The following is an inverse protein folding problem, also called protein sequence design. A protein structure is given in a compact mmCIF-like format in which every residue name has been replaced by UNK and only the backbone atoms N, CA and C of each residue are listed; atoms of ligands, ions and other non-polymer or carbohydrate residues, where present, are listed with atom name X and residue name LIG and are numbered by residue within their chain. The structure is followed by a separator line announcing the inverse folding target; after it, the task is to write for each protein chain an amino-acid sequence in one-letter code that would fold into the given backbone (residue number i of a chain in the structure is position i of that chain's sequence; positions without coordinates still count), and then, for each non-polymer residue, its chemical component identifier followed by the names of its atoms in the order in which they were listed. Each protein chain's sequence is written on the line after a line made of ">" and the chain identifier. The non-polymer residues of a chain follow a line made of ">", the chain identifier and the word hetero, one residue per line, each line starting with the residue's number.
data_IF_093487328947
#
_entry.id   IF_093487328947
#
_cell.length_a   1.000
_cell.length_b   1.000
_cell.length_c   1.000
_cell.angle_alpha   90.00
_cell.angle_beta   90.00
_cell.angle_gamma   90.00
#
_symmetry.space_group_name_H-M   'P 1'
#
loop_
_entity.id
_entity.type
_entity.pdbx_description
1 polymer ?
#
# COMPACT_ATOMS: atom_id res chain seq x y z
N UNK A 1 0.68 18.71 -11.25
CA UNK A 1 1.27 17.04 -10.74
C UNK A 1 -0.68 16.77 -10.59
N UNK A 2 -0.94 15.78 -10.55
CA UNK A 2 -1.81 15.04 -10.08
C UNK A 2 -1.61 14.38 -9.07
N UNK A 3 -1.94 14.87 -7.55
CA UNK A 3 -1.18 14.36 -6.25
C UNK A 3 -1.20 13.10 -5.99
N UNK A 4 -1.98 11.76 -6.42
CA UNK A 4 -1.51 10.46 -6.50
C UNK A 4 -0.49 9.96 -7.56
N UNK A 5 -0.44 10.60 -8.39
CA UNK A 5 0.52 10.31 -9.81
C UNK A 5 1.83 11.17 -8.66
N UNK A 6 1.90 11.99 -8.27
CA UNK A 6 2.84 12.90 -7.17
C UNK A 6 3.38 11.99 -6.76
N UNK A 7 2.22 11.38 -5.53
CA UNK A 7 2.73 10.84 -4.33
C UNK A 7 3.53 9.03 -5.00
N UNK A 8 3.01 8.61 -5.76
CA UNK A 8 3.34 7.49 -6.81
C UNK A 8 5.08 8.11 -6.83
N UNK A 9 4.86 8.38 -7.81
CA UNK A 9 6.34 9.25 -8.50
C UNK A 9 7.04 9.54 -7.49
N UNK A 10 6.85 10.27 -6.59
CA UNK A 10 7.65 10.43 -5.35
C UNK A 10 8.25 9.60 -4.60
N UNK A 11 7.64 8.38 -4.25
CA UNK A 11 7.55 7.27 -3.07
C UNK A 11 8.03 6.23 -3.59
N UNK A 12 8.04 5.55 -4.83
CA UNK A 12 8.00 4.51 -5.53
C UNK A 12 6.77 3.61 -5.17
N UNK A 13 6.47 3.54 -6.78
CA UNK A 13 4.87 2.40 -6.67
C UNK A 13 5.43 0.88 -5.68
N UNK A 14 6.80 0.66 -5.68
CA UNK A 14 6.83 -0.69 -4.44
C UNK A 14 6.64 -0.65 -3.11
N UNK A 15 6.91 0.77 -2.51
CA UNK A 15 6.73 1.26 -1.21
C UNK A 15 5.16 1.44 -1.02
N UNK A 16 4.20 1.56 -1.60
CA UNK A 16 2.97 1.93 -1.81
C UNK A 16 2.22 0.33 -1.25
N UNK A 17 2.82 -0.25 -2.59
CA UNK A 17 2.50 -2.12 -2.72
C UNK A 17 2.73 -2.46 -1.30
N UNK A 18 4.10 -3.00 -0.76
CA UNK A 18 4.75 -3.61 0.67
C UNK A 18 3.27 -2.72 1.58
N UNK A 19 3.28 -1.05 1.82
CA UNK A 19 2.53 -0.83 3.23
C UNK A 19 1.11 -1.61 3.08
N UNK A 20 0.40 -1.71 1.79
CA UNK A 20 -0.39 -2.38 1.20
C UNK A 20 -1.22 -3.32 1.58
N UNK A 21 -0.11 -3.85 1.11
CA UNK A 21 0.10 -5.56 1.57
C UNK A 21 -0.08 -5.79 3.21
N UNK A 22 1.17 -5.44 3.45
CA UNK A 22 0.63 -5.18 5.14
C UNK A 22 -0.63 -4.67 6.12
N UNK A 23 -1.28 -4.13 5.16
CA UNK A 23 -2.44 -3.31 6.11
C UNK A 23 -3.74 -4.25 5.58
N UNK A 24 -3.71 -5.12 4.81
CA UNK A 24 -4.50 -5.50 4.38
C UNK A 24 -4.06 -7.29 5.14
N UNK A 25 -3.36 -7.77 5.02
CA UNK A 25 -3.27 -8.74 6.31
C UNK A 25 -3.28 -8.54 7.92
N UNK A 26 -2.96 -7.49 8.40
CA UNK A 26 -3.23 -6.94 9.73
C UNK A 26 -4.59 -6.62 9.84
N UNK A 27 -5.31 -6.12 8.82
CA UNK A 27 -6.53 -5.53 8.82
C UNK A 27 -5.96 -4.07 9.74
N UNK A 28 -5.01 -3.42 9.33
CA UNK A 28 -4.50 -2.16 9.62
C UNK A 28 -3.94 -1.99 11.30
N UNK A 29 -4.07 -3.19 11.67
CA UNK A 29 -3.59 -3.32 13.00
C UNK A 29 -1.72 -3.09 12.94
N UNK A 30 -1.05 -2.15 13.96
CA UNK A 30 0.30 -1.84 13.64
C UNK A 30 1.02 -2.75 14.39
N UNK A 31 2.09 -3.16 14.23
CA UNK A 31 3.05 -4.31 14.56
C UNK A 31 2.85 -5.89 14.42
N UNK A 32 1.50 -6.09 14.04
CA UNK A 32 1.15 -7.05 13.74
C UNK A 32 2.51 -8.27 12.90
N UNK A 33 2.96 -8.79 12.43
CA UNK A 33 4.27 -9.70 11.86
C UNK A 33 3.55 -10.46 10.78
N UNK A 34 3.68 -9.61 9.40
CA UNK A 34 2.95 -10.70 8.52
C UNK A 34 4.10 -12.04 8.05
N UNK A 35 3.44 -12.42 7.85
CA UNK A 35 3.93 -14.09 7.93
C UNK A 35 4.34 -14.74 6.55
N UNK A 36 3.49 -14.07 5.37
CA UNK A 36 3.59 -14.24 4.09
C UNK A 36 4.82 -13.65 3.33
N UNK A 37 5.14 -13.96 2.12
CA UNK A 37 6.64 -13.59 1.04
C UNK A 37 6.19 -12.36 0.40
N UNK A 38 6.16 -11.47 1.04
CA UNK A 38 6.23 -10.03 0.21
C UNK A 38 6.97 -10.17 -1.26
N UNK A 39 8.04 -10.74 -1.37
CA UNK A 39 8.97 -10.99 -2.86
C UNK A 39 8.07 -11.68 -4.05
N UNK A 40 7.88 -12.23 -3.33
CA UNK A 40 6.80 -13.78 -4.27
C UNK A 40 5.83 -12.70 -4.50
N UNK A 41 4.95 -11.87 -3.86
CA UNK A 41 3.77 -11.37 -3.78
C UNK A 41 3.51 -10.52 -4.39
N UNK A 42 4.73 -9.93 -4.60
CA UNK A 42 4.77 -8.25 -4.80
C UNK A 42 5.25 -8.55 -6.56
N UNK A 43 6.08 -9.71 -6.66
CA UNK A 43 6.76 -10.04 -8.03
C UNK A 43 5.40 -10.54 -9.21
N UNK A 44 4.25 -11.31 -8.68
CA UNK A 44 3.23 -12.20 -8.47
C UNK A 44 2.13 -10.82 -8.95
N UNK A 45 2.41 -9.89 -8.65
CA UNK A 45 1.82 -8.62 -8.92
C UNK A 45 1.91 -8.31 -9.80
N UNK A 46 3.25 -8.02 -9.71
CA UNK A 46 3.78 -6.79 -10.98
C UNK A 46 4.37 -7.65 -12.37
N UNK A 47 4.52 -8.98 -12.48
CA UNK A 47 4.95 -10.28 -13.46
C UNK A 47 6.52 -9.42 -13.92
N UNK A 48 6.51 -8.93 -15.52
CA UNK A 48 7.62 -8.56 -15.86
C UNK A 48 8.32 -7.57 -15.92
N UNK A 49 7.25 -6.40 -14.85
CA UNK A 49 7.84 -5.24 -14.35
C UNK A 49 8.33 -5.62 -13.39
N UNK A 50 8.43 -6.51 -13.18
CA UNK A 50 9.16 -6.97 -11.22
C UNK A 50 10.46 -6.58 -11.33
N UNK A 51 11.10 -5.87 -10.26
CA UNK A 51 12.53 -5.45 -10.04
C UNK A 51 12.67 -6.29 -9.00
N UNK A 52 13.65 -6.84 -8.43
CA UNK A 52 14.24 -6.98 -7.25
C UNK A 52 15.05 -5.80 -6.41
N UNK A 53 15.60 -5.29 -7.00
CA UNK A 53 15.79 -3.78 -6.79
C UNK A 53 15.16 -2.98 -6.10
N UNK A 54 14.36 -2.60 -6.87
CA UNK A 54 13.61 -1.78 -6.44
C UNK A 54 12.65 -2.22 -5.41
N UNK A 55 12.19 -3.61 -4.52
CA UNK A 55 11.48 -3.66 -4.11
C UNK A 55 12.47 -3.85 -2.74
N UNK A 56 13.51 -3.90 -2.80
CA UNK A 56 14.90 -4.14 -1.99
C UNK A 56 14.88 -2.15 -1.25
N UNK A 57 14.69 -1.21 -2.69
CA UNK A 57 14.81 -0.57 -2.08
C UNK A 57 14.25 0.34 -1.40
N UNK A 58 12.82 0.04 -2.05
CA UNK A 58 11.75 0.34 -1.16
C UNK A 58 11.59 -0.09 0.46
N UNK A 59 11.69 -1.47 0.82
CA UNK A 59 12.03 -1.71 1.80
C UNK A 59 12.85 -0.82 3.25
N UNK A 60 14.17 -1.19 2.41
CA UNK A 60 15.07 0.11 3.27
C UNK A 60 14.55 1.62 2.97
N UNK A 61 14.13 1.99 2.34
CA UNK A 61 13.29 3.33 2.20
C UNK A 61 12.35 3.66 3.65
N UNK A 62 11.58 2.71 3.43
CA UNK A 62 10.60 2.32 4.37
C UNK A 62 10.65 2.17 5.98
N UNK A 63 11.73 1.41 5.99
CA UNK A 63 12.26 1.45 7.03
C UNK A 63 12.71 2.22 7.89
N UNK A 64 13.95 3.05 7.09
CA UNK A 64 14.71 4.24 7.41
C UNK A 64 13.50 5.51 7.77
N UNK A 65 12.51 5.70 7.26
CA UNK A 65 11.52 6.04 7.59
C UNK A 65 10.27 5.97 8.38
N UNK A 66 10.93 4.94 8.89
CA UNK A 66 10.04 4.51 10.15
C UNK A 66 8.37 3.75 9.56
N UNK A 67 7.91 4.02 8.81
CA UNK A 67 6.56 3.53 8.00
C UNK A 67 6.75 1.96 7.95
N UNK A 68 7.56 0.96 8.72
CA UNK A 68 7.55 -0.14 8.65
C UNK A 68 8.34 -0.96 9.80
N UNK A 69 8.00 -1.95 10.67
CA UNK A 69 8.52 -2.64 11.82
C UNK A 69 9.42 -3.97 11.21
N UNK A 70 9.99 -4.32 12.25
CA UNK A 70 10.89 -5.47 11.92
C UNK A 70 11.85 -5.61 10.79
N UNK A 71 12.76 -6.23 10.46
CA UNK A 71 13.79 -6.63 9.55
C UNK A 71 12.91 -6.97 8.24
N UNK A 72 13.08 -5.86 7.20
CA UNK A 72 12.91 -6.70 6.23
C UNK A 72 10.98 -6.14 6.04
N UNK A 73 10.95 -5.22 6.59
CA UNK A 73 9.33 -4.30 6.64
C UNK A 73 8.29 -5.44 6.79
N UNK A 74 8.33 -6.11 7.78
CA UNK A 74 7.30 -6.94 8.23
C UNK A 74 6.22 -6.78 9.29
N UNK A 75 5.87 -5.53 9.35
CA UNK A 75 5.00 -4.90 10.38
C UNK A 75 4.54 -3.69 9.96
N UNK A 76 3.58 -2.54 9.59
CA UNK A 76 2.95 -1.67 9.79
C UNK A 76 3.28 -1.13 11.20
N UNK A 77 4.03 0.20 10.83
CA UNK A 77 3.82 1.00 12.43
C UNK A 77 2.68 1.71 12.23
N UNK A 78 2.72 2.84 13.28
CA UNK A 78 1.77 3.96 13.07
C UNK A 78 1.40 4.71 11.86
N UNK A 79 2.97 5.43 11.78
CA UNK A 79 3.05 6.48 10.92
C UNK A 79 3.25 5.33 9.54
N UNK A 80 3.68 4.38 8.98
CA UNK A 80 3.02 3.90 7.92
C UNK A 80 1.39 3.68 8.11
N UNK A 81 0.90 3.01 8.73
CA UNK A 81 -0.71 2.65 9.06
C UNK A 81 -1.32 4.44 8.29
N UNK A 82 -1.03 5.61 9.05
CA UNK A 82 -1.60 7.30 8.97
C UNK A 82 -1.15 7.16 7.85
N UNK A 83 0.18 7.19 7.00
CA UNK A 83 0.23 7.36 6.01
C UNK A 83 -0.45 6.44 4.41
N UNK A 84 -0.65 5.58 5.10
CA UNK A 84 -1.49 4.52 4.12
C UNK A 84 -2.83 4.91 3.80
N UNK A 85 -3.44 5.22 5.40
CA UNK A 85 -4.81 5.52 5.19
C UNK A 85 -5.24 6.74 4.35
N UNK A 86 -4.52 7.68 4.96
CA UNK A 86 -4.11 9.09 4.35
C UNK A 86 -4.20 9.07 2.41
N UNK A 87 -3.66 8.18 1.96
CA UNK A 87 -3.19 7.77 0.70
C UNK A 87 -4.56 7.23 0.27
N UNK A 88 -5.01 6.16 0.92
CA UNK A 88 -6.54 5.39 0.26
C UNK A 88 -7.30 6.45 0.59
N UNK A 89 -7.48 7.05 1.39
CA UNK A 89 -8.83 8.76 1.43
C UNK A 89 -8.65 9.33 0.37
N UNK A 90 -7.32 9.66 -0.30
CA UNK A 90 -7.37 10.32 -1.61
C UNK A 90 -7.40 9.56 -2.76
N UNK A 91 -7.16 8.31 -2.76
CA UNK A 91 -7.64 7.41 -3.93
C UNK A 91 -9.33 7.36 -3.85
N UNK A 92 -9.89 7.13 -3.11
CA UNK A 92 -11.13 7.35 -3.08
C UNK A 92 -12.23 8.69 -3.96
N UNK A 93 -11.40 9.43 -3.51
CA UNK A 93 -11.74 11.15 -3.55
C UNK A 93 -11.59 10.99 -5.81
N UNK A 94 -10.47 10.52 -6.02
CA UNK A 94 -10.31 10.70 -7.02
C UNK A 94 -11.32 10.68 -8.19
N UNK A 95 -11.21 12.13 -8.79
CA UNK A 95 -12.69 12.14 -9.77
C UNK A 95 -12.38 10.76 -10.64
N UNK A 96 -13.23 11.10 -12.12
CA UNK A 96 -13.20 9.72 -13.09
C UNK A 96 -12.18 9.98 -14.00
N UNK A 97 -11.67 11.13 -14.36
CA UNK A 97 -9.99 11.45 -15.09
C UNK A 97 -9.42 10.86 -14.71
N UNK A 98 -8.98 11.08 -13.16
CA UNK A 98 -7.55 10.44 -12.50
C UNK A 98 -7.47 9.37 -12.40
N UNK A 99 -8.61 8.36 -11.80
CA UNK A 99 -9.00 6.88 -12.21
C UNK A 99 -8.97 6.00 -13.68
N UNK A 100 -9.05 6.60 -14.71
CA UNK A 100 -8.27 6.60 -15.88
C UNK A 100 -7.24 6.67 -16.68
N UNK A 101 -6.43 8.02 -16.14
CA UNK A 101 -5.19 8.26 -16.06
C UNK A 101 -4.26 6.98 -15.19
N UNK A 102 -4.89 6.72 -14.15
CA UNK A 102 -4.11 5.52 -13.12
C UNK A 102 -4.17 4.70 -13.98
N UNK A 103 -5.31 3.99 -14.62
CA UNK A 103 -5.75 2.87 -14.83
C UNK A 103 -4.61 2.69 -16.43
N UNK A 104 -4.88 4.24 -17.18
CA UNK A 104 -3.31 3.73 -18.38
C UNK A 104 -1.86 3.56 -17.53
N UNK A 105 -1.41 4.25 -16.93
CA UNK A 105 -0.12 4.23 -16.64
C UNK A 105 0.07 3.25 -15.38
N UNK A 106 -0.87 2.49 -14.45
CA UNK A 106 -0.38 1.11 -13.61
C UNK A 106 -0.64 0.25 -14.61
N UNK A 107 -0.10 -1.14 -14.33
CA UNK A 107 -0.57 -2.75 -14.88
C UNK A 107 -2.05 -2.89 -14.36
N UNK A 108 -2.92 -3.48 -14.78
CA UNK A 108 -4.36 -3.67 -14.60
C UNK A 108 -4.60 -4.28 -13.02
N UNK A 109 -3.30 -5.49 -13.18
CA UNK A 109 -3.68 -5.92 -11.81
C UNK A 109 -3.52 -5.47 -10.71
N UNK A 110 -2.46 -4.17 -10.60
CA UNK A 110 -1.99 -3.31 -9.48
C UNK A 110 -2.83 -2.26 -9.30
N UNK A 111 -4.07 -1.66 -10.23
CA UNK A 111 -5.05 -0.94 -10.62
C UNK A 111 -5.91 -1.73 -9.63
N UNK A 112 -6.43 -2.54 -9.92
CA UNK A 112 -7.46 -3.03 -8.83
C UNK A 112 -7.12 -3.44 -7.96
N UNK A 113 -6.13 -4.41 -7.28
CA UNK A 113 -5.23 -4.41 -6.16
C UNK A 113 -5.61 -3.43 -4.80
N UNK A 114 -5.27 -1.92 -5.66
CA UNK A 114 -5.73 -0.74 -5.03
C UNK A 114 -7.31 -0.47 -4.62
N UNK A 115 -7.88 -1.01 -5.71
CA UNK A 115 -9.52 -1.01 -5.70
C UNK A 115 -10.05 -1.98 -4.54
N UNK A 116 -9.91 -2.99 -4.41
CA UNK A 116 -10.17 -4.04 -3.64
C UNK A 116 -10.37 -3.46 -2.20
N UNK A 117 -9.02 -2.60 -1.73
CA UNK A 117 -8.41 -2.60 -0.60
C UNK A 117 -9.17 -1.16 -0.16
N UNK A 118 -9.18 -0.57 -0.67
CA UNK A 118 -10.44 1.15 -0.31
C UNK A 118 -11.69 0.07 0.14
N UNK A 119 -12.22 -0.92 -0.49
CA UNK A 119 -13.19 -1.34 0.30
C UNK A 119 -13.06 -2.21 1.32
N UNK A 120 -11.70 -2.41 1.70
CA UNK A 120 -11.22 -3.03 2.77
C UNK A 120 -10.84 -2.73 3.73
N UNK A 121 -10.77 -1.15 3.61
CA UNK A 121 -10.11 -0.53 4.41
C UNK A 121 -11.80 0.02 5.23
N UNK A 122 -12.35 0.76 4.32
CA UNK A 122 -13.89 0.77 4.61
C UNK A 122 -15.13 0.29 5.22
N UNK A 123 -14.43 -1.73 4.97
CA UNK A 123 -15.03 -2.64 5.53
C UNK A 123 -14.17 -2.73 7.65
N UNK A 124 -13.17 -2.34 7.04
CA UNK A 124 -11.95 -2.44 8.46
C UNK A 124 -12.41 -0.91 9.67
N UNK A 125 -12.18 0.31 8.83
CA UNK A 125 -12.68 0.86 10.21
C UNK A 125 -13.98 1.37 10.25
N UNK A 126 -14.99 0.69 9.54
CA UNK A 126 -16.21 0.19 10.27
C UNK A 126 -16.38 -1.06 11.32
N UNK A 127 -15.60 -1.49 11.01
CA UNK A 127 -15.20 -2.65 12.35
C UNK A 127 -14.46 -2.25 13.55
N UNK A 128 -13.64 -1.16 13.53
CA UNK A 128 -12.49 -0.90 14.64
C UNK A 128 -13.65 0.29 15.31
N UNK A 129 -14.71 0.74 14.71
CA UNK A 129 -15.46 1.66 15.06
C UNK A 129 -16.43 1.34 16.11
N UNK A 130 -16.76 0.19 15.72
CA UNK A 130 -17.48 -0.54 16.35
C UNK A 130 -17.06 -1.48 17.55
N UNK A 131 -16.04 -1.65 17.77
CA UNK A 131 -15.08 -2.07 18.93
C UNK A 131 -14.73 -1.30 20.12
N UNK A 132 -15.09 0.10 19.86
CA UNK A 132 -14.86 1.05 20.40
C UNK A 132 -16.01 1.97 21.07
N UNK A 133 -16.99 1.51 20.82
CA UNK A 133 -18.20 1.74 21.80
C UNK A 133 -18.86 0.31 22.49
#
# INVERSE_FOLDING_TARGET
>A
MNAILEIIETRNLYSHLILFKLYLDSKGRINDIYNGNLDSEISELLGDEFSKEYLYNAKQWLNSKGYTKYIGSRALSEYGRDYLESWILNFEKLESKDKEILKEKLPEKVFKYFGIAADAYTVGTFIQTLQLL
#
